data_IF_997766782961
#
_entry.id   IF_997766782961
#
_cell.length_a   1.000
_cell.length_b   1.000
_cell.length_c   1.000
_cell.angle_alpha   90.00
_cell.angle_beta   90.00
_cell.angle_gamma   90.00
#
_symmetry.space_group_name_H-M   'P 1'
#
loop_
_entity.id
_entity.type
_entity.pdbx_description
1 polymer ?
#
# COMPACT_ATOMS: atom_id res chain seq x y z
N UNK A 1 0.52 -20.40 14.10
CA UNK A 1 1.10 -19.55 15.46
C UNK A 1 0.28 -17.79 14.99
N UNK A 2 0.04 -17.62 15.79
CA UNK A 2 -0.18 -16.02 15.61
C UNK A 2 0.70 -15.16 15.61
N UNK A 3 0.62 -14.00 14.46
CA UNK A 3 1.75 -13.43 14.39
C UNK A 3 0.75 -11.76 13.94
N UNK A 4 1.40 -11.28 14.61
CA UNK A 4 1.37 -9.72 14.39
C UNK A 4 2.44 -8.78 14.55
N UNK A 5 2.47 -7.46 13.92
CA UNK A 5 2.90 -6.45 13.57
C UNK A 5 2.83 -5.21 13.94
N UNK A 6 3.83 -4.72 14.46
CA UNK A 6 4.03 -2.29 14.70
C UNK A 6 4.72 -2.07 13.09
N UNK A 7 4.12 -1.32 12.70
CA UNK A 7 4.90 -0.51 11.15
C UNK A 7 4.90 0.75 11.47
N UNK A 8 5.44 0.92 12.08
CA UNK A 8 5.63 2.30 12.33
C UNK A 8 6.71 3.40 10.96
N UNK A 9 6.02 3.97 10.80
CA UNK A 9 6.86 5.31 9.75
C UNK A 9 7.76 6.61 10.64
N UNK A 10 9.20 6.60 10.71
CA UNK A 10 10.19 7.07 11.29
C UNK A 10 10.31 8.82 10.77
N UNK A 11 8.76 9.14 10.55
CA UNK A 11 8.78 10.65 10.34
C UNK A 11 8.75 11.59 11.62
N UNK A 12 9.24 10.57 12.69
CA UNK A 12 8.75 11.73 14.07
C UNK A 12 9.26 10.77 15.11
N UNK A 13 9.03 11.26 16.83
CA UNK A 13 9.25 10.62 17.30
C UNK A 13 7.81 9.82 17.81
N UNK A 14 8.43 8.80 18.43
CA UNK A 14 7.30 7.72 18.95
C UNK A 14 6.37 8.25 19.86
N UNK A 15 5.44 8.78 19.54
CA UNK A 15 3.90 9.12 20.24
C UNK A 15 3.03 7.77 21.16
N UNK A 16 1.95 8.32 21.66
CA UNK A 16 1.14 7.79 22.49
C UNK A 16 0.52 6.80 21.70
N UNK A 17 -0.26 7.13 20.72
CA UNK A 17 -1.07 6.62 19.86
C UNK A 17 -0.15 4.99 18.69
N UNK A 18 1.02 5.00 18.66
CA UNK A 18 1.62 4.35 18.42
C UNK A 18 1.91 3.65 19.14
N UNK A 19 2.53 3.52 20.35
CA UNK A 19 2.75 2.76 21.39
C UNK A 19 1.70 2.21 22.05
N UNK A 20 0.48 2.73 22.26
CA UNK A 20 -1.04 2.27 22.23
C UNK A 20 -1.28 0.86 21.59
N UNK A 21 -0.71 1.05 19.97
CA UNK A 21 -1.16 0.43 19.40
C UNK A 21 -0.02 -0.99 19.21
N UNK A 22 0.73 -0.88 19.55
CA UNK A 22 2.46 -1.58 20.09
C UNK A 22 1.41 -2.64 21.28
N UNK A 23 1.31 -1.54 22.28
CA UNK A 23 0.70 -2.41 23.57
C UNK A 23 -0.26 -3.39 23.27
N UNK A 24 -1.21 -3.05 22.51
CA UNK A 24 -2.41 -4.40 21.92
C UNK A 24 -2.23 -5.37 21.41
N UNK A 25 -0.95 -5.27 20.42
CA UNK A 25 -0.46 -5.68 19.25
C UNK A 25 0.79 -6.88 19.94
N UNK A 26 1.30 -6.59 21.14
CA UNK A 26 2.05 -7.09 21.96
C UNK A 26 1.41 -8.22 22.99
N UNK A 27 0.38 -7.43 23.33
CA UNK A 27 -0.43 -8.33 24.48
C UNK A 27 -1.33 -9.63 23.80
N UNK A 28 -1.76 -9.08 22.61
CA UNK A 28 -2.33 -10.20 22.09
C UNK A 28 -1.31 -11.32 21.55
N UNK A 29 -0.38 -11.03 20.96
CA UNK A 29 0.87 -11.90 20.34
C UNK A 29 1.09 -12.82 21.92
N UNK A 30 1.52 -12.10 22.82
CA UNK A 30 1.73 -13.44 24.23
C UNK A 30 1.16 -13.70 24.42
N UNK A 31 -0.25 -13.25 24.90
CA UNK A 31 -1.67 -14.30 25.04
C UNK A 31 -1.68 -15.56 24.30
N UNK A 32 -1.56 -15.04 23.06
CA UNK A 32 -1.87 -16.75 22.32
C UNK A 32 -0.31 -17.47 21.74
N UNK A 33 0.59 -17.21 22.70
CA UNK A 33 2.07 -17.57 22.52
C UNK A 33 2.48 -17.67 20.80
N UNK A 34 1.77 -16.39 20.38
CA UNK A 34 2.43 -15.70 19.02
C UNK A 34 3.43 -14.82 18.98
N UNK A 35 3.69 -14.27 17.67
CA UNK A 35 4.79 -13.63 17.53
C UNK A 35 4.32 -11.89 17.60
N UNK A 36 5.57 -10.81 18.25
CA UNK A 36 5.49 -9.85 17.59
C UNK A 36 6.50 -8.93 17.19
N UNK A 37 6.15 -8.49 16.18
CA UNK A 37 7.22 -8.42 14.99
C UNK A 37 7.30 -6.88 14.47
N UNK A 38 8.47 -6.39 13.93
CA UNK A 38 8.53 -4.81 13.47
C UNK A 38 8.73 -4.68 11.75
N UNK A 39 8.33 -3.55 11.44
CA UNK A 39 8.61 -3.21 10.38
C UNK A 39 8.26 -1.82 10.16
N UNK A 40 9.55 -1.42 10.06
CA UNK A 40 9.82 0.11 9.81
C UNK A 40 9.72 0.55 8.48
N UNK A 41 8.67 2.08 8.33
CA UNK A 41 7.78 2.07 6.93
C UNK A 41 8.68 3.75 6.80
N UNK A 42 10.14 3.33 6.14
CA UNK A 42 10.90 4.37 5.86
C UNK A 42 10.46 4.77 4.37
N UNK A 43 9.69 4.70 3.72
CA UNK A 43 9.65 4.76 2.22
C UNK A 43 9.35 6.40 2.06
N UNK A 44 8.55 7.26 2.49
CA UNK A 44 9.13 8.21 2.73
C UNK A 44 10.64 8.81 3.30
N UNK A 45 11.38 9.35 1.82
CA UNK A 45 12.55 9.26 2.67
C UNK A 45 13.14 10.77 2.53
N UNK A 46 12.18 11.77 2.71
CA UNK A 46 12.57 13.25 2.80
C UNK A 46 12.07 13.39 4.35
N UNK A 47 11.11 12.63 4.83
CA UNK A 47 10.87 12.83 6.65
C UNK A 47 11.24 11.81 7.19
N UNK A 48 11.87 10.43 6.67
CA UNK A 48 12.07 9.42 7.52
C UNK A 48 13.35 9.74 7.83
N UNK A 49 14.16 9.87 8.89
CA UNK A 49 15.09 10.27 9.55
C UNK A 49 15.74 8.63 10.71
N UNK A 50 16.76 8.27 10.71
CA UNK A 50 17.55 7.50 11.17
C UNK A 50 17.35 7.50 12.70
N UNK A 51 17.23 8.72 13.55
CA UNK A 51 17.59 8.92 14.95
C UNK A 51 15.70 8.87 15.39
N UNK A 52 14.55 8.49 14.37
CA UNK A 52 13.52 8.43 14.51
C UNK A 52 12.90 7.10 14.73
N UNK A 53 14.08 6.06 13.60
CA UNK A 53 13.83 5.04 14.44
C UNK A 53 14.79 4.34 15.44
N UNK A 54 15.40 5.23 16.01
CA UNK A 54 16.20 4.55 17.12
C UNK A 54 15.18 5.03 18.26
N UNK A 55 14.75 5.66 18.02
CA UNK A 55 13.82 6.92 19.22
C UNK A 55 12.47 5.72 19.43
N UNK A 56 11.94 5.54 18.22
CA UNK A 56 11.19 4.59 18.63
C UNK A 56 11.67 2.95 18.70
N UNK A 57 12.44 2.62 18.65
CA UNK A 57 12.93 1.14 19.18
C UNK A 57 13.23 1.27 20.66
N UNK A 58 14.02 2.48 21.06
CA UNK A 58 14.33 2.84 22.55
C UNK A 58 12.65 3.17 23.22
N UNK A 59 12.29 3.76 22.63
CA UNK A 59 10.71 3.75 23.30
C UNK A 59 10.02 2.50 23.92
N UNK A 60 9.93 1.57 22.47
CA UNK A 60 9.35 0.19 22.84
C UNK A 60 9.72 -0.88 23.42
N UNK A 61 11.02 -0.31 23.48
CA UNK A 61 12.43 -0.99 25.02
C UNK A 61 11.77 -0.61 26.09
N UNK A 62 11.65 1.03 26.49
CA UNK A 62 11.42 1.73 27.62
C UNK A 62 10.13 1.05 28.33
N UNK A 63 9.08 0.90 27.41
CA UNK A 63 7.65 0.10 28.03
C UNK A 63 7.96 -1.14 27.75
N UNK A 64 8.93 -1.79 27.86
CA UNK A 64 8.78 -3.10 28.02
C UNK A 64 8.66 -3.97 26.98
N UNK A 65 8.68 -3.52 25.88
CA UNK A 65 7.85 -4.48 24.16
C UNK A 65 8.89 -4.96 23.63
N UNK A 66 9.08 -6.12 23.93
CA UNK A 66 10.65 -6.66 22.96
C UNK A 66 9.87 -7.49 21.93
N UNK A 67 10.07 -7.38 21.23
CA UNK A 67 9.81 -8.06 19.91
C UNK A 67 10.82 -9.49 19.29
N UNK A 68 10.15 -9.89 18.65
CA UNK A 68 10.75 -11.75 18.39
C UNK A 68 11.60 -11.82 16.73
N UNK A 69 11.87 -11.09 15.88
CA UNK A 69 12.75 -10.98 15.21
C UNK A 69 13.24 -9.41 14.87
N UNK A 70 14.58 -9.71 14.11
CA UNK A 70 15.24 -8.30 13.70
C UNK A 70 13.86 -7.32 12.52
N UNK A 71 14.21 -6.04 13.15
CA UNK A 71 13.09 -5.26 12.98
C UNK A 71 13.10 -5.23 10.62
N UNK A 72 12.11 -5.23 10.14
CA UNK A 72 11.88 -5.07 8.60
C UNK A 72 12.52 -4.19 8.37
N UNK A 73 13.53 -3.25 7.57
CA UNK A 73 13.26 -2.04 6.82
C UNK A 73 12.47 -2.11 5.30
N UNK A 74 11.85 -1.27 5.49
CA UNK A 74 10.95 -1.23 4.16
C UNK A 74 11.31 -0.57 2.94
N UNK A 75 12.18 -0.07 2.81
CA UNK A 75 13.08 0.83 1.85
C UNK A 75 14.29 -0.19 1.14
N UNK A 76 14.72 -1.05 2.39
CA UNK A 76 15.46 -2.61 1.58
C UNK A 76 14.90 -3.19 0.62
N UNK A 77 13.37 -3.49 0.53
CA UNK A 77 12.49 -4.21 0.04
C UNK A 77 12.00 -3.92 -1.60
N UNK A 78 12.45 -2.52 -2.08
CA UNK A 78 11.93 -2.48 -3.12
C UNK A 78 11.75 -3.20 -4.40
N UNK A 79 12.81 -4.22 -4.58
CA UNK A 79 13.11 -5.19 -5.60
C UNK A 79 12.01 -5.74 -5.79
N UNK A 80 11.57 -6.56 -4.47
CA UNK A 80 10.12 -7.07 -4.39
C UNK A 80 9.31 -6.95 -4.59
N UNK A 81 9.11 -5.11 -4.03
CA UNK A 81 7.83 -4.62 -4.41
C UNK A 81 7.22 -4.65 -5.38
N UNK A 82 8.76 -4.30 -6.67
CA UNK A 82 8.60 -4.23 -8.40
C UNK A 82 8.38 -5.53 -8.79
N UNK A 83 8.86 -6.50 -8.07
CA UNK A 83 8.77 -7.66 -8.66
C UNK A 83 7.40 -8.22 -8.63
N UNK A 84 6.60 -8.10 -7.42
CA UNK A 84 5.40 -8.03 -7.14
C UNK A 84 4.37 -7.28 -8.38
N UNK A 85 4.55 -6.33 -8.22
CA UNK A 85 3.99 -5.52 -9.57
C UNK A 85 4.29 -5.50 -11.28
N UNK A 86 5.50 -6.58 -11.40
CA UNK A 86 5.28 -7.09 -12.71
C UNK A 86 4.91 -8.42 -12.40
N UNK A 87 4.98 -9.25 -11.81
CA UNK A 87 3.58 -10.39 -11.98
C UNK A 87 2.39 -10.12 -11.74
N UNK A 88 2.16 -8.48 -11.38
CA UNK A 88 0.60 -8.18 -11.58
C UNK A 88 0.10 -7.75 -12.94
N UNK A 89 1.03 -7.36 -13.63
CA UNK A 89 1.43 -6.56 -14.72
C UNK A 89 0.95 -8.12 -15.78
N UNK A 90 1.87 -9.20 -15.51
CA UNK A 90 2.00 -10.18 -16.63
C UNK A 90 0.51 -11.03 -16.58
N UNK A 91 0.22 -11.10 -14.81
CA UNK A 91 -1.13 -11.93 -15.20
C UNK A 91 -1.93 -11.06 -15.43
N UNK A 92 -2.09 -9.69 -15.67
CA UNK A 92 -3.03 -8.78 -16.62
C UNK A 92 -3.96 -8.13 -15.12
N UNK A 93 -3.38 -8.61 -14.13
CA UNK A 93 -4.38 -7.99 -12.52
C UNK A 93 -3.73 -6.56 -12.29
N UNK A 94 -2.76 -6.22 -13.32
CA UNK A 94 -2.45 -4.60 -13.25
C UNK A 94 -2.13 -4.25 -14.54
N UNK A 95 -2.06 -3.04 -14.75
CA UNK A 95 -2.35 -2.41 -16.25
C UNK A 95 -1.27 -1.04 -15.94
N UNK A 96 -0.81 -0.27 -16.91
CA UNK A 96 -0.27 1.15 -17.19
C UNK A 96 -1.47 2.17 -17.85
N UNK A 97 -1.33 3.06 -17.10
CA UNK A 97 -2.61 4.15 -16.79
C UNK A 97 -1.92 5.79 -17.10
N UNK A 98 -1.89 6.02 -18.50
CA UNK A 98 -1.36 7.31 -19.11
C UNK A 98 -1.94 8.84 -18.90
N UNK A 99 -2.64 8.09 -18.44
CA UNK A 99 -4.15 9.94 -18.17
C UNK A 99 -3.29 10.56 -17.92
N UNK A 100 -3.52 11.55 -17.82
CA UNK A 100 -2.68 13.05 -17.81
C UNK A 100 -3.74 13.62 -16.10
N UNK A 101 -2.66 14.64 -15.25
CA UNK A 101 -3.72 15.50 -14.39
C UNK A 101 -4.87 15.93 -14.85
N UNK A 102 -4.42 16.78 -15.85
CA UNK A 102 -5.76 17.13 -16.20
C UNK A 102 -6.97 16.86 -16.83
N UNK A 103 -6.35 15.09 -17.56
CA UNK A 103 -7.77 15.02 -18.00
C UNK A 103 -8.79 13.87 -16.31
N UNK A 104 -8.20 13.82 -15.50
CA UNK A 104 -8.27 13.15 -14.29
C UNK A 104 -8.71 14.34 -13.68
N UNK A 105 -8.16 15.54 -13.35
CA UNK A 105 -9.25 17.34 -12.92
C UNK A 105 -10.57 16.93 -13.38
N UNK A 106 -10.48 17.24 -15.32
CA UNK A 106 -11.46 17.49 -15.66
C UNK A 106 -12.97 15.85 -15.70
N UNK A 107 -12.04 14.77 -15.25
CA UNK A 107 -13.11 13.82 -14.76
C UNK A 107 -14.13 14.27 -13.22
N UNK A 108 -12.92 14.44 -12.39
CA UNK A 108 -13.22 14.99 -11.15
C UNK A 108 -13.97 16.01 -11.26
N UNK A 109 -14.13 16.99 -11.82
CA UNK A 109 -14.92 18.09 -12.25
C UNK A 109 -16.44 18.03 -12.42
N UNK A 110 -16.37 16.95 -13.60
CA UNK A 110 -17.51 16.22 -13.97
C UNK A 110 -17.88 15.55 -13.07
N UNK A 111 -17.69 14.46 -12.54
CA UNK A 111 -18.95 13.51 -11.23
C UNK A 111 -19.17 14.34 -10.32
N UNK A 112 -18.38 15.85 -9.51
CA UNK A 112 -18.72 16.89 -8.65
C UNK A 112 -19.35 17.34 -9.24
N UNK A 113 -19.79 17.85 -10.61
CA UNK A 113 -21.20 18.22 -11.46
C UNK A 113 -22.55 17.58 -11.27
N UNK A 114 -21.98 16.49 -11.61
CA UNK A 114 -22.98 15.01 -11.68
C UNK A 114 -23.63 15.01 -9.86
N UNK A 115 -22.84 15.57 -9.18
CA UNK A 115 -22.92 15.30 -7.58
C UNK A 115 -23.16 13.15 -6.91
N UNK A 116 -21.84 12.89 -7.97
CA UNK A 116 -21.27 11.68 -8.21
C UNK A 116 -20.16 11.59 -7.07
N UNK A 117 -20.09 10.76 -6.46
CA UNK A 117 -18.54 10.05 -5.41
C UNK A 117 -17.54 9.96 -6.18
N UNK A 118 -16.47 10.70 -5.96
CA UNK A 118 -14.73 10.65 -6.95
C UNK A 118 -14.65 9.32 -6.95
N UNK A 119 -14.27 9.24 -8.17
CA UNK A 119 -13.90 7.65 -8.74
C UNK A 119 -13.28 7.72 -10.04
N UNK A 120 -12.74 6.89 -10.23
CA UNK A 120 -11.26 6.76 -11.59
C UNK A 120 -12.49 5.71 -11.97
N UNK A 121 -12.53 6.58 -13.37
CA UNK A 121 -13.25 5.99 -14.27
C UNK A 121 -12.90 4.55 -15.10
N UNK A 122 -11.90 3.83 -14.68
CA UNK A 122 -11.09 2.98 -15.48
C UNK A 122 -10.91 2.55 -16.81
N UNK A 123 -10.72 4.44 -17.64
CA UNK A 123 -10.58 4.24 -19.04
C UNK A 123 -9.93 3.77 -19.64
N UNK A 124 -8.43 3.68 -18.92
CA UNK A 124 -7.59 2.68 -19.55
C UNK A 124 -7.03 1.42 -19.08
N UNK A 125 -8.54 0.62 -18.53
CA UNK A 125 -8.14 -0.60 -18.26
C UNK A 125 -8.06 -1.66 -18.98
N UNK A 126 -8.71 -1.17 -20.52
CA UNK A 126 -8.15 -2.28 -21.81
C UNK A 126 -7.72 -1.35 -23.34
N UNK A 127 -6.62 -0.66 -22.80
CA UNK A 127 -5.84 -0.02 -23.59
C UNK A 127 -5.30 -1.01 -24.78
N UNK A 128 -5.32 -1.52 -26.17
CA UNK A 128 -4.58 -2.08 -27.36
C UNK A 128 -3.31 -1.69 -27.37
N UNK A 129 -2.03 -2.74 -27.72
CA UNK A 129 -1.13 -2.36 -27.62
C UNK A 129 -0.91 -0.99 -28.58
N UNK A 130 -1.73 -0.97 -29.95
CA UNK A 130 -1.96 0.56 -30.58
C UNK A 130 -2.06 1.66 -29.77
N UNK A 131 -2.62 1.84 -28.73
CA UNK A 131 -3.44 2.57 -27.76
C UNK A 131 -1.91 3.06 -26.94
N UNK A 132 -0.85 1.94 -26.12
CA UNK A 132 -0.40 2.51 -25.78
C UNK A 132 0.80 2.93 -26.22
N UNK A 133 1.09 2.43 -27.54
CA UNK A 133 2.01 2.81 -28.10
C UNK A 133 1.94 4.54 -28.64
N UNK A 134 0.65 4.47 -28.74
CA UNK A 134 0.88 6.47 -29.50
C UNK A 134 0.90 7.38 -28.19
N UNK A 135 0.35 6.66 -27.10
CA UNK A 135 0.72 7.77 -25.46
C UNK A 135 2.17 7.44 -25.16
N UNK A 136 2.82 6.34 -25.42
CA UNK A 136 4.13 6.50 -25.53
C UNK A 136 4.78 7.29 -26.38
N UNK A 137 4.24 7.29 -27.50
CA UNK A 137 4.94 8.38 -28.99
C UNK A 137 4.88 9.72 -28.63
N UNK A 138 3.74 9.88 -27.83
CA UNK A 138 3.25 11.44 -27.21
C UNK A 138 4.59 11.64 -25.90
N UNK A 139 5.44 11.02 -26.00
CA UNK A 139 5.64 10.76 -24.29
C UNK A 139 5.50 10.86 -23.02
N UNK A 140 3.89 10.28 -23.05
CA UNK A 140 3.43 10.17 -21.84
C UNK A 140 4.37 9.28 -21.10
N UNK A 141 4.03 9.76 -19.53
CA UNK A 141 4.43 8.67 -18.79
C UNK A 141 3.27 7.76 -18.21
N UNK A 142 3.36 6.82 -17.35
CA UNK A 142 2.51 5.66 -17.15
C UNK A 142 2.62 5.54 -15.38
N UNK A 143 1.42 5.81 -14.75
CA UNK A 143 0.87 4.87 -13.17
C UNK A 143 0.99 3.80 -13.46
N UNK A 144 1.28 2.72 -12.76
CA UNK A 144 0.62 1.57 -12.86
C UNK A 144 -0.98 1.74 -12.04
N UNK A 145 -1.90 0.54 -12.47
CA UNK A 145 -3.01 0.64 -11.38
C UNK A 145 -3.39 -0.76 -11.36
N UNK A 146 -3.63 -1.39 -10.21
CA UNK A 146 -4.43 -2.64 -10.00
C UNK A 146 -5.92 -2.35 -9.81
N UNK A 147 -5.75 -3.83 -11.33
CA UNK A 147 -7.82 -3.80 -11.14
C UNK A 147 -8.36 -4.02 -10.33
N UNK A 148 -9.40 -3.57 -10.14
CA UNK A 148 -10.68 -4.30 -8.98
C UNK A 148 -11.42 -4.70 -9.76
N UNK A 149 -11.75 -5.57 -9.52
CA UNK A 149 -13.42 -6.27 -9.69
C UNK A 149 -14.43 -5.55 -8.93
N UNK A 150 -15.14 -4.79 -9.61
CA UNK A 150 -16.24 -4.13 -9.14
C UNK A 150 -17.31 -5.30 -8.65
N UNK A 151 -17.45 -5.75 -9.15
CA UNK A 151 -18.41 -7.24 -8.61
C UNK A 151 -17.97 -8.50 -7.63
N UNK A 152 -16.60 -8.56 -7.45
CA UNK A 152 -16.24 -9.07 -5.96
C UNK A 152 -16.42 -8.82 -4.89
N UNK A 153 -17.04 -9.89 -4.16
CA UNK A 153 -17.24 -9.76 -2.79
C UNK A 153 -16.12 -10.00 -1.69
N UNK A 154 -16.07 -8.75 -1.08
CA UNK A 154 -14.36 -8.95 -0.27
C UNK A 154 -14.88 -9.13 1.08
N UNK A 155 -14.74 -10.07 1.67
CA UNK A 155 -15.22 -10.51 2.98
C UNK A 155 -14.20 -11.37 3.78
N UNK A 156 -14.16 -10.25 5.47
CA UNK A 156 -12.63 -11.05 6.31
C UNK A 156 -13.70 -11.07 7.98
N UNK A 157 -13.12 -12.00 8.22
CA UNK A 157 -13.65 -11.78 10.40
C UNK A 157 -12.74 -11.11 10.40
N UNK A 158 -13.49 -10.02 11.23
CA UNK A 158 -12.55 -8.78 11.61
C UNK A 158 -13.05 -9.48 13.55
N UNK A 159 -11.65 -9.19 14.05
CA UNK A 159 -11.85 -10.29 15.61
C UNK A 159 -12.55 -8.93 16.56
N UNK A 160 -12.78 -8.24 16.48
CA UNK A 160 -13.52 -7.09 17.48
C UNK A 160 -15.07 -6.72 16.37
N UNK A 161 -15.13 -6.71 15.51
CA UNK A 161 -16.34 -6.34 14.58
C UNK A 161 -17.07 -7.41 14.00
N UNK A 162 -16.80 -8.53 13.96
CA UNK A 162 -16.69 -9.81 13.26
C UNK A 162 -16.94 -10.38 11.88
N UNK A 163 -18.24 -10.26 11.48
CA UNK A 163 -17.97 -10.39 9.84
C UNK A 163 -18.06 -9.31 9.11
N UNK A 164 -17.30 -8.60 8.41
CA UNK A 164 -16.87 -7.77 7.29
C UNK A 164 -16.98 -8.14 5.88
N UNK A 165 -17.68 -7.21 5.15
CA UNK A 165 -18.32 -7.26 3.47
C UNK A 165 -18.13 -5.96 3.10
N UNK A 166 -17.47 -5.84 1.80
CA UNK A 166 -17.34 -4.53 0.51
C UNK A 166 -17.11 -4.98 -0.49
N UNK A 167 -18.24 -4.25 -1.51
CA UNK A 167 -18.02 -4.42 -2.83
C UNK A 167 -16.76 -4.11 -3.66
N UNK A 168 -15.78 -4.56 -4.46
CA UNK A 168 -15.27 -4.10 -5.24
C UNK A 168 -15.66 -2.80 -6.03
N UNK A 169 -16.98 -2.68 -6.15
CA UNK A 169 -16.98 -1.23 -6.34
C UNK A 169 -17.32 0.29 -4.86
N UNK A 170 -17.16 -0.17 -4.44
CA UNK A 170 -17.19 0.70 -3.30
C UNK A 170 -15.79 1.11 -3.26
N UNK A 171 -14.32 0.72 -3.54
CA UNK A 171 -13.15 0.72 -3.20
C UNK A 171 -12.80 2.40 -4.31
N UNK A 172 -13.59 3.02 -4.80
CA UNK A 172 -13.51 4.10 -5.57
C UNK A 172 -12.38 4.45 -6.96
N UNK A 173 -13.07 2.75 -7.73
CA UNK A 173 -11.99 2.12 -9.02
C UNK A 173 -10.56 1.97 -8.95
N UNK A 174 -9.82 1.35 -10.08
CA UNK A 174 -8.59 0.98 -10.02
C UNK A 174 -7.60 1.77 -9.15
N UNK A 175 -6.75 1.38 -8.25
CA UNK A 175 -6.07 1.63 -7.24
C UNK A 175 -4.39 2.15 -8.03
N UNK A 176 -3.93 3.24 -7.97
CA UNK A 176 -2.75 3.46 -8.10
C UNK A 176 -1.57 2.54 -7.29
N UNK A 177 -0.78 1.53 -7.79
CA UNK A 177 -0.23 0.51 -6.69
C UNK A 177 1.44 1.24 -7.42
N UNK A 178 1.85 2.20 -8.18
CA UNK A 178 3.14 2.91 -8.60
C UNK A 178 3.32 4.29 -8.88
N UNK A 179 3.95 4.89 -8.66
CA UNK A 179 3.79 6.11 -9.17
C UNK A 179 4.60 6.69 -10.63
N UNK A 180 3.86 7.51 -11.26
CA UNK A 180 4.05 7.72 -12.48
C UNK A 180 6.06 7.53 -13.04
N UNK A 181 5.85 7.25 -14.17
CA UNK A 181 7.50 7.00 -15.17
C UNK A 181 7.49 6.76 -16.30
N UNK A 182 8.76 6.48 -16.61
CA UNK A 182 8.70 6.42 -18.42
C UNK A 182 7.85 4.74 -18.27
N UNK A 183 6.97 4.74 -19.68
CA UNK A 183 6.72 3.22 -20.02
C UNK A 183 7.08 2.02 -19.79
N UNK A 184 8.47 1.99 -20.03
CA UNK A 184 9.48 1.16 -19.81
C UNK A 184 10.22 0.59 -18.69
N UNK A 185 9.67 1.26 -17.66
CA UNK A 185 9.89 1.37 -16.21
C UNK A 185 8.46 0.95 -14.99
N UNK A 186 9.02 0.66 -14.07
CA UNK A 186 7.80 0.87 -12.68
C UNK A 186 8.30 1.85 -11.95
N UNK A 187 7.95 3.03 -11.66
CA UNK A 187 8.01 4.08 -10.60
C UNK A 187 8.04 3.39 -9.55
N UNK A 188 7.96 4.51 -8.46
CA UNK A 188 8.05 4.08 -7.12
C UNK A 188 6.56 3.20 -6.57
N UNK A 189 6.90 2.06 -5.60
CA UNK A 189 6.00 1.42 -5.13
C UNK A 189 4.73 2.34 -4.09
N UNK A 190 3.92 1.90 -4.08
CA UNK A 190 2.93 2.86 -3.56
C UNK A 190 2.63 2.10 -1.97
N UNK A 191 1.94 3.33 -0.59
CA UNK A 191 2.07 2.38 0.68
C UNK A 191 1.01 1.22 0.02
N UNK A 192 0.02 1.23 -0.12
CA UNK A 192 -1.24 0.01 0.03
C UNK A 192 -0.49 -1.18 -0.69
N UNK A 193 0.15 -1.11 -1.71
CA UNK A 193 0.31 -2.35 -2.54
C UNK A 193 1.73 -3.02 -1.93
N UNK A 194 3.03 -1.95 -0.99
CA UNK A 194 3.95 -2.14 -0.63
C UNK A 194 3.65 -2.92 1.49
N UNK A 195 2.83 -2.24 2.03
CA UNK A 195 2.36 -2.90 2.85
C UNK A 195 1.71 -4.50 2.86
N UNK A 196 0.88 -4.43 1.61
CA UNK A 196 0.06 -5.76 1.36
C UNK A 196 1.14 -7.13 0.83
N UNK A 197 2.29 -6.32 0.21
CA UNK A 197 3.26 -7.29 -0.15
C UNK A 197 4.25 -7.92 1.14
N UNK A 198 4.72 -7.12 1.49
CA UNK A 198 5.59 -7.15 3.18
C UNK A 198 4.59 -7.72 3.73
N UNK A 199 3.68 -7.53 4.14
CA UNK A 199 2.68 -8.30 5.47
C UNK A 199 2.37 -9.79 4.69
N UNK A 200 2.01 -10.34 3.40
CA UNK A 200 1.97 -11.76 2.78
C UNK A 200 3.66 -12.25 3.22
N UNK A 201 4.75 -11.55 3.33
CA UNK A 201 5.70 -11.83 3.06
C UNK A 201 6.59 -12.20 4.23
N UNK A 202 5.92 -11.59 5.68
CA UNK A 202 6.25 -11.35 7.15
C UNK A 202 5.02 -12.54 7.96
N UNK A 203 4.42 -13.14 6.81
CA UNK A 203 3.30 -13.94 7.43
C UNK A 203 2.54 -13.68 8.54
N UNK A 204 1.95 -12.30 8.23
CA UNK A 204 1.13 -11.55 9.30
C UNK A 204 -0.39 -12.01 9.47
#
# INVERSE_FOLDING_TARGET
MVRVRLAPSPTGTLHIGTARTAVFNWLFARRQGGRFVLRIEDTDRERSKPEYTQNILDGLQWLGLDWDEEPVIQSERVDQHRAAIHSLLDKGLAYRCYASEDELEAMRNGQKAANQAPRYDNRHRHLTPEQEAAFQAEGREAVVRFRIDDDALIRWTDLVRGAMSWRGSDLGGDMVIARRAPADQIGNPLYNLVVVVDDAAMAI
#
